data_IF_342644663644
#
_entry.id   IF_342644663644
#
_cell.length_a   1.000
_cell.length_b   1.000
_cell.length_c   1.000
_cell.angle_alpha   90.00
_cell.angle_beta   90.00
_cell.angle_gamma   90.00
#
_symmetry.space_group_name_H-M   'P 1'
#
loop_
_entity.id
_entity.type
_entity.pdbx_description
1 polymer ?
#
# COMPACT_ATOMS: atom_id res chain seq x y z
N UNK A 1 2.63 -21.60 0.56
CA UNK A 1 2.50 -19.91 0.20
C UNK A 1 0.81 -20.06 -0.17
N UNK A 2 0.50 -18.88 0.34
CA UNK A 2 -1.20 -18.83 0.12
C UNK A 2 -0.99 -17.38 -0.97
N UNK A 3 -1.81 -17.19 -1.80
CA UNK A 3 -2.10 -16.09 -2.26
C UNK A 3 -3.69 -15.56 -1.82
N UNK A 4 -4.07 -14.35 -1.51
CA UNK A 4 -5.42 -14.27 -1.03
C UNK A 4 -5.61 -12.75 -1.85
N UNK A 5 -6.57 -13.15 -2.49
CA UNK A 5 -7.14 -12.04 -3.27
C UNK A 5 -7.97 -10.95 -2.03
N UNK A 6 -7.88 -9.49 -1.91
CA UNK A 6 -7.92 -8.93 -1.16
C UNK A 6 -9.42 -8.46 -1.79
N UNK A 7 -9.68 -7.86 -3.46
CA UNK A 7 -10.24 -7.54 -3.63
C UNK A 7 -10.62 -7.80 -5.27
N UNK A 8 -11.40 -7.27 -6.51
CA UNK A 8 -11.23 -8.14 -7.74
C UNK A 8 -11.68 -7.08 -8.79
N UNK A 9 -12.69 -6.08 -8.02
CA UNK A 9 -12.76 -5.07 -8.78
C UNK A 9 -12.00 -4.16 -9.04
N UNK A 10 -12.91 -3.20 -10.17
CA UNK A 10 -11.80 -2.22 -11.19
C UNK A 10 -11.94 -1.03 -9.99
N UNK A 11 -11.11 -0.25 -11.19
CA UNK A 11 -10.54 1.21 -10.65
C UNK A 11 -11.84 1.79 -9.82
N UNK A 12 -13.19 2.25 -10.25
CA UNK A 12 -13.91 3.02 -9.78
C UNK A 12 -15.02 1.84 -8.53
N UNK A 13 -14.64 0.30 -8.47
CA UNK A 13 -15.80 0.04 -7.71
C UNK A 13 -16.68 0.04 -6.55
N UNK A 14 -17.72 -0.29 -6.31
CA UNK A 14 -18.15 0.79 -5.35
C UNK A 14 -19.14 -0.22 -4.78
N UNK A 15 -19.41 -0.27 -3.28
CA UNK A 15 -20.48 -1.13 -2.90
C UNK A 15 -19.76 -2.34 -1.11
N UNK A 16 -20.77 -2.98 -0.59
CA UNK A 16 -20.27 -3.26 0.55
C UNK A 16 -19.32 -4.82 -0.06
N UNK A 17 -18.15 -4.72 0.39
CA UNK A 17 -17.18 -6.33 -0.08
C UNK A 17 -16.80 -6.06 -1.20
N UNK A 18 -16.60 -4.56 -2.30
CA UNK A 18 -16.63 -4.89 -4.17
C UNK A 18 -15.37 -3.74 -3.41
N UNK A 19 -14.18 -4.66 -3.62
CA UNK A 19 -12.81 -4.20 -3.53
C UNK A 19 -11.96 -3.88 -4.55
N UNK A 20 -11.09 -2.90 -4.72
CA UNK A 20 -9.76 -2.85 -5.84
C UNK A 20 -9.23 -4.33 -6.07
N UNK A 21 -8.32 -4.28 -7.45
CA UNK A 21 -7.70 -5.70 -7.23
C UNK A 21 -6.83 -5.57 -6.82
N UNK A 22 -5.93 -6.00 -5.17
CA UNK A 22 -5.03 -6.04 -5.21
C UNK A 22 -4.84 -7.35 -4.00
N UNK A 23 -3.86 -7.40 -3.89
CA UNK A 23 -3.68 -9.05 -3.72
C UNK A 23 -2.66 -9.13 -2.48
N UNK A 24 -2.60 -9.90 -1.90
CA UNK A 24 -1.87 -10.37 -0.55
C UNK A 24 -1.18 -11.76 -0.38
N UNK A 25 0.55 -11.67 -1.06
CA UNK A 25 0.96 -13.17 -0.90
C UNK A 25 1.31 -13.28 0.63
N UNK A 26 1.34 -14.82 0.88
CA UNK A 26 1.56 -15.00 2.25
C UNK A 26 2.48 -16.09 1.93
N UNK A 27 3.68 -16.30 3.14
CA UNK A 27 5.03 -17.73 2.77
C UNK A 27 4.55 -18.17 3.69
N UNK A 28 4.96 -19.78 3.97
CA UNK A 28 4.87 -20.84 4.71
C UNK A 28 5.26 -19.93 5.88
N UNK A 29 6.16 -19.04 5.84
CA UNK A 29 6.91 -18.44 7.30
C UNK A 29 5.75 -16.89 7.82
N UNK A 30 4.73 -17.09 7.05
CA UNK A 30 3.91 -15.48 7.64
C UNK A 30 4.43 -14.59 7.11
N UNK A 31 5.84 -14.33 6.40
CA UNK A 31 5.77 -13.23 5.38
C UNK A 31 4.65 -12.61 4.24
N UNK A 32 4.56 -11.88 4.57
CA UNK A 32 3.38 -10.63 3.76
C UNK A 32 3.80 -10.10 2.38
N UNK A 33 3.70 -10.10 0.94
CA UNK A 33 3.68 -9.44 0.44
C UNK A 33 2.40 -8.39 -0.06
N UNK A 34 2.33 -7.41 -0.35
CA UNK A 34 1.25 -6.99 -0.77
C UNK A 34 1.42 -6.61 -2.14
N UNK A 35 0.54 -7.02 -2.93
CA UNK A 35 0.59 -6.66 -4.67
C UNK A 35 -0.21 -5.85 -4.91
N UNK A 36 0.20 -4.46 -5.20
CA UNK A 36 -0.61 -3.52 -5.61
C UNK A 36 -1.42 -2.83 -3.87
N UNK A 37 -1.35 -1.79 -3.89
CA UNK A 37 -1.91 -1.26 -3.06
C UNK A 37 -2.70 0.22 -3.15
N UNK A 38 -3.85 -0.06 -3.39
CA UNK A 38 -4.97 0.75 -3.79
C UNK A 38 -5.47 1.93 -2.86
N UNK A 39 -6.51 2.77 -3.44
CA UNK A 39 -6.87 3.71 -1.99
C UNK A 39 -8.00 3.03 -1.38
N UNK A 40 -8.81 2.30 -1.64
CA UNK A 40 -9.47 1.05 -0.62
C UNK A 40 -8.77 -0.29 0.51
N UNK A 41 -7.13 0.05 0.24
CA UNK A 41 -6.40 -1.06 0.81
C UNK A 41 -6.85 -1.18 2.16
N UNK A 42 -7.09 -0.27 2.88
CA UNK A 42 -6.98 0.03 4.70
C UNK A 42 -8.98 -1.17 4.95
N UNK A 43 -9.76 -0.84 4.11
CA UNK A 43 -10.85 -1.76 4.25
C UNK A 43 -10.57 -2.92 3.74
N UNK A 44 -10.46 -3.30 2.67
CA UNK A 44 -10.33 -4.68 2.15
C UNK A 44 -8.64 -5.50 2.93
N UNK A 45 -8.56 -4.94 3.38
CA UNK A 45 -7.32 -5.76 4.66
C UNK A 45 -8.35 -5.58 5.70
N UNK A 46 -8.30 -4.48 6.15
CA UNK A 46 -9.61 -4.92 7.89
C UNK A 46 -10.58 -6.12 7.31
N UNK A 47 -11.40 -6.55 6.20
CA UNK A 47 -12.06 -7.52 6.13
C UNK A 47 -11.53 -8.86 6.32
N UNK A 48 -10.17 -9.08 5.53
CA UNK A 48 -9.44 -10.03 6.28
C UNK A 48 -8.57 -10.53 7.25
N UNK A 49 -9.23 -9.27 8.65
CA UNK A 49 -8.64 -9.46 9.70
C UNK A 49 -7.52 -9.00 9.74
N UNK A 50 -6.81 -7.98 8.89
CA UNK A 50 -5.65 -7.32 8.34
C UNK A 50 -5.69 -5.81 8.55
N UNK A 51 -4.05 -5.76 9.22
CA UNK A 51 -3.43 -3.74 9.59
C UNK A 51 -2.46 -3.82 8.53
N UNK A 52 -2.17 -2.13 8.95
CA UNK A 52 -0.86 -1.90 7.92
C UNK A 52 0.48 -2.72 9.01
N UNK A 53 0.20 -3.03 10.30
CA UNK A 53 1.20 -3.71 10.93
C UNK A 53 1.50 -5.07 10.63
N UNK A 54 0.77 -5.73 9.87
CA UNK A 54 0.93 -7.34 8.82
C UNK A 54 1.73 -7.10 7.77
N UNK A 55 2.02 -5.91 7.12
CA UNK A 55 2.46 -5.39 5.53
C UNK A 55 4.23 -4.96 6.00
N UNK A 56 4.80 -5.95 5.77
CA UNK A 56 6.38 -5.39 5.23
C UNK A 56 6.74 -5.06 4.34
N UNK A 57 6.44 -5.66 3.02
CA UNK A 57 6.53 -6.01 1.89
C UNK A 57 5.43 -5.51 1.23
N UNK A 58 5.84 -4.16 -0.21
CA UNK A 58 5.44 -4.09 -0.90
C UNK A 58 5.36 -3.76 -2.48
N UNK A 59 4.79 -4.43 -3.51
CA UNK A 59 4.81 -4.54 -4.92
C UNK A 59 4.24 -3.52 -5.33
N UNK A 60 4.22 -2.85 -6.09
CA UNK A 60 3.86 -1.60 -7.13
C UNK A 60 3.47 -1.62 -8.65
N UNK A 61 2.94 -2.24 -8.82
CA UNK A 61 2.86 -2.56 -10.78
C UNK A 61 2.92 -0.97 -11.40
N UNK A 62 2.03 0.00 -11.37
CA UNK A 62 2.12 1.37 -11.53
C UNK A 62 1.22 2.07 -11.21
N UNK A 63 1.02 3.74 -11.22
CA UNK A 63 0.99 4.46 -10.75
C UNK A 63 -0.63 5.48 -10.37
N UNK A 64 -1.83 4.14 -11.28
CA UNK A 64 -3.04 4.37 -10.93
C UNK A 64 -3.49 4.10 -9.82
N UNK A 65 -4.13 4.96 -9.16
CA UNK A 65 -4.87 5.60 -7.53
C UNK A 65 -5.78 3.86 -7.02
N UNK A 66 -5.31 3.04 -7.88
CA UNK A 66 -5.93 1.86 -7.38
C UNK A 66 -5.14 0.67 -7.33
N UNK A 67 -3.87 1.42 -7.56
CA UNK A 67 -2.50 0.66 -7.22
C UNK A 67 -1.71 0.94 -6.36
N UNK A 68 -1.98 2.31 -6.37
CA UNK A 68 -0.71 3.35 -5.41
C UNK A 68 -1.30 4.05 -4.51
N UNK A 69 -3.03 4.38 -4.31
CA UNK A 69 -3.71 5.44 -3.41
C UNK A 69 -3.52 5.15 -1.85
N UNK A 70 -3.26 3.29 -1.59
CA UNK A 70 -2.75 3.35 -0.05
C UNK A 70 -1.81 3.38 -0.08
N UNK A 71 -1.06 3.75 -0.46
CA UNK A 71 0.49 4.08 0.13
C UNK A 71 0.76 4.97 1.57
N UNK A 72 -0.58 5.75 1.29
CA UNK A 72 -0.71 7.45 2.36
C UNK A 72 -0.53 6.59 3.39
N UNK A 73 -2.04 5.78 3.61
CA UNK A 73 -2.33 5.08 4.82
C UNK A 73 -1.47 4.70 5.32
N UNK A 74 -0.48 3.26 4.41
CA UNK A 74 0.44 2.53 4.90
C UNK A 74 1.56 3.28 5.32
N UNK A 75 2.04 4.35 4.45
CA UNK A 75 2.96 5.47 5.12
C UNK A 75 2.67 6.38 6.57
N UNK A 76 1.74 6.82 6.34
CA UNK A 76 1.43 7.65 7.77
C UNK A 76 1.18 6.72 9.38
N UNK A 77 0.58 5.55 8.60
CA UNK A 77 -0.17 4.58 9.77
C UNK A 77 1.13 4.00 10.07
N UNK A 78 1.88 3.60 9.58
CA UNK A 78 3.56 2.96 10.06
C UNK A 78 4.61 3.75 10.70
N UNK A 79 4.51 4.89 10.38
CA UNK A 79 5.02 6.18 10.57
C UNK A 79 4.95 6.74 12.33
N UNK A 80 3.47 6.89 12.02
CA UNK A 80 3.23 7.18 13.41
C UNK A 80 2.97 6.05 14.74
N UNK A 81 2.72 4.61 13.92
CA UNK A 81 2.71 3.45 15.10
C UNK A 81 4.05 2.86 15.55
N UNK A 82 4.43 3.25 16.36
CA UNK A 82 6.11 2.84 17.07
C UNK A 82 6.39 1.72 17.44
N UNK A 83 5.20 1.06 16.96
CA UNK A 83 5.28 -0.76 16.97
C UNK A 83 5.97 -1.47 15.61
N UNK A 84 5.82 -0.78 14.63
CA UNK A 84 5.89 -1.10 13.92
C UNK A 84 7.31 -1.03 12.53
N UNK A 85 7.81 -1.54 11.80
CA UNK A 85 8.53 -1.54 10.73
C UNK A 85 7.83 -0.42 9.51
N UNK A 86 9.05 0.17 9.12
CA UNK A 86 8.80 0.74 7.28
C UNK A 86 8.65 -0.60 6.63
N UNK A 87 7.72 -0.18 5.81
CA UNK A 87 7.14 -1.51 4.81
C UNK A 87 8.61 -1.44 4.04
N UNK A 88 9.27 -2.42 2.91
CA UNK A 88 10.13 -2.39 2.06
C UNK A 88 8.75 -2.28 0.78
N UNK A 89 9.50 -1.42 -0.24
CA UNK A 89 8.75 -0.80 -1.31
C UNK A 89 9.66 -1.55 -3.15
N UNK A 90 8.93 -2.26 -3.63
CA UNK A 90 9.91 -2.98 -4.58
C UNK A 90 8.80 -2.07 -5.89
N UNK A 91 9.30 -2.10 -6.75
CA UNK A 91 9.24 -0.97 -8.09
C UNK A 91 10.43 -1.14 -9.09
N UNK A 92 9.82 -1.21 -10.19
CA UNK A 92 10.89 -0.80 -11.44
C UNK A 92 11.57 0.68 -11.17
N UNK A 93 12.39 0.62 -11.88
CA UNK A 93 13.55 1.93 -11.42
C UNK A 93 12.49 3.36 -11.94
N UNK A 94 11.94 2.95 -13.09
CA UNK A 94 11.48 4.08 -13.88
C UNK A 94 10.28 4.48 -13.01
N UNK A 95 9.74 3.83 -12.17
CA UNK A 95 8.71 4.31 -11.31
C UNK A 95 9.07 4.63 -9.79
N UNK A 96 10.31 4.59 -9.56
CA UNK A 96 10.93 4.44 -8.45
C UNK A 96 11.66 6.24 -8.74
N UNK A 97 11.66 6.69 -9.42
CA UNK A 97 12.31 8.12 -10.58
C UNK A 97 10.38 9.00 -10.10
N UNK A 98 9.46 8.29 -10.35
CA UNK A 98 8.60 8.89 -10.51
C UNK A 98 7.11 9.03 -9.56
N UNK A 99 7.15 8.18 -8.96
CA UNK A 99 6.04 7.87 -7.35
C UNK A 99 5.88 8.99 -6.76
N UNK A 100 6.93 9.65 -6.40
CA UNK A 100 7.00 10.55 -5.06
C UNK A 100 6.38 11.79 -5.88
N UNK A 101 7.04 12.23 -6.73
CA UNK A 101 6.92 13.58 -7.43
C UNK A 101 5.08 13.60 -7.81
N UNK A 102 4.83 12.03 -8.82
CA UNK A 102 3.69 12.55 -9.63
C UNK A 102 2.78 11.81 -8.53
N UNK A 103 3.00 11.16 -7.25
CA UNK A 103 1.42 10.81 -6.86
C UNK A 103 1.74 11.09 -5.31
N UNK A 104 2.57 10.52 -4.49
CA UNK A 104 2.69 10.24 -3.53
C UNK A 104 2.99 12.24 -2.32
N UNK A 105 3.48 12.71 -3.08
CA UNK A 105 4.15 13.86 -2.42
C UNK A 105 2.88 14.68 -1.82
N UNK A 106 1.64 15.12 -3.08
CA UNK A 106 0.91 15.79 -2.85
C UNK A 106 0.41 15.44 -1.26
N UNK A 107 -0.36 14.37 -1.13
CA UNK A 107 -0.58 13.71 0.13
C UNK A 107 0.14 13.34 1.57
N UNK A 108 1.93 12.92 1.27
CA UNK A 108 2.47 12.58 2.07
C UNK A 108 3.58 13.62 2.60
N UNK A 109 4.09 14.78 1.27
CA UNK A 109 4.55 15.73 1.78
C UNK A 109 4.05 17.04 2.65
N UNK A 110 4.68 17.43 3.34
CA UNK A 110 4.31 18.64 4.52
C UNK A 110 4.78 19.78 3.89
N UNK A 111 3.80 20.87 4.76
CA UNK A 111 4.29 22.20 4.36
C UNK A 111 5.79 22.54 4.60
N UNK A 112 6.02 22.15 5.82
CA UNK A 112 7.77 22.34 5.89
C UNK A 112 8.78 21.40 5.26
N UNK A 113 8.69 20.02 4.84
CA UNK A 113 9.11 19.19 4.17
C UNK A 113 9.45 18.25 5.25
N UNK A 114 9.26 18.15 6.29
CA UNK A 114 9.07 16.95 7.54
C UNK A 114 8.74 16.00 7.78
N UNK A 115 7.30 15.86 7.33
CA UNK A 115 6.57 14.92 7.47
C UNK A 115 6.90 13.31 6.94
N UNK A 116 7.60 13.46 5.60
CA UNK A 116 7.58 12.05 4.62
C UNK A 116 7.93 12.34 3.89
N UNK A 117 8.58 11.49 3.41
CA UNK A 117 9.63 11.54 2.13
C UNK A 117 9.92 9.71 1.84
N UNK A 118 10.61 8.94 1.23
CA UNK A 118 10.95 8.01 0.56
C UNK A 118 11.80 7.26 1.74
N UNK A 119 12.85 8.67 2.25
CA UNK A 119 14.07 8.15 3.12
C UNK A 119 13.23 7.84 4.41
N UNK A 120 12.47 8.52 4.87
CA UNK A 120 11.70 9.06 6.63
C UNK A 120 10.50 7.51 6.91
#
# INVERSE_FOLDING_TARGET
MKLLFLGTGSAFTVGANNFQSNMLLISDRDDKLLIDCGSDIRFSLYEEGFSHRDITDIYISHLHSDHVGGLEYIGFSTRFDGRCQRPRIYLSKDLSLEIWQKTLSGGMGSISGELADFNT
#
